data_IF_902080220767
#
_entry.id   IF_902080220767
#
_cell.length_a   1.000
_cell.length_b   1.000
_cell.length_c   1.000
_cell.angle_alpha   90.00
_cell.angle_beta   90.00
_cell.angle_gamma   90.00
#
_symmetry.space_group_name_H-M   'P 1'
#
loop_
_entity.id
_entity.type
_entity.pdbx_description
1 polymer ?
#
# COMPACT_ATOMS: atom_id res chain seq x y z
N UNK A 1 2.86 2.60 -27.32
CA UNK A 1 2.77 1.67 -25.35
C UNK A 1 1.36 2.79 -25.06
N UNK A 2 0.35 2.18 -24.28
CA UNK A 2 -0.72 2.99 -23.77
C UNK A 2 -0.59 2.83 -22.62
N UNK A 3 -0.55 3.87 -21.29
CA UNK A 3 -1.02 3.79 -20.09
C UNK A 3 -2.31 2.98 -19.73
N UNK A 4 -2.45 2.16 -18.75
CA UNK A 4 -4.04 1.35 -18.66
C UNK A 4 -4.34 2.07 -17.91
N UNK A 5 -4.28 3.91 -17.39
CA UNK A 5 -4.64 4.55 -16.75
C UNK A 5 -5.19 5.95 -17.50
N UNK A 6 -6.04 6.89 -17.66
CA UNK A 6 -6.12 8.11 -18.26
C UNK A 6 -5.91 9.02 -17.24
N UNK A 7 -4.31 9.76 -17.26
CA UNK A 7 -3.99 10.52 -16.15
C UNK A 7 -4.95 11.69 -16.26
N UNK A 8 -5.77 12.24 -15.59
CA UNK A 8 -6.49 13.24 -15.07
C UNK A 8 -5.86 14.37 -13.74
N UNK A 9 -5.29 15.42 -14.39
CA UNK A 9 -5.40 16.05 -13.45
C UNK A 9 -6.09 17.41 -13.03
N UNK A 10 -6.07 17.14 -11.30
CA UNK A 10 -7.46 17.73 -11.11
C UNK A 10 -7.04 18.60 -9.13
N UNK A 11 -7.76 19.73 -8.97
CA UNK A 11 -7.14 19.38 -7.55
C UNK A 11 -8.21 18.59 -6.66
N UNK A 12 -9.12 17.87 -7.04
CA UNK A 12 -9.70 16.91 -6.78
C UNK A 12 -8.89 15.61 -5.49
N UNK A 13 -7.32 15.42 -6.26
CA UNK A 13 -6.42 14.72 -6.13
C UNK A 13 -5.80 15.39 -4.62
N UNK A 14 -6.14 16.62 -4.32
CA UNK A 14 -5.88 17.00 -2.89
C UNK A 14 -6.88 16.72 -1.44
N UNK A 15 -8.13 16.65 -2.35
CA UNK A 15 -9.09 15.98 -1.35
C UNK A 15 -8.24 14.82 -0.08
N UNK A 16 -8.77 14.78 0.96
CA UNK A 16 -8.69 14.03 2.03
C UNK A 16 -9.73 12.77 2.31
N UNK A 17 -9.25 11.65 2.33
CA UNK A 17 -10.46 10.84 2.46
C UNK A 17 -10.35 10.38 4.23
N UNK A 18 -11.40 10.28 5.00
CA UNK A 18 -11.13 9.02 6.11
C UNK A 18 -11.20 7.80 5.72
N UNK A 19 -10.21 6.71 6.59
CA UNK A 19 -10.13 5.81 6.86
C UNK A 19 -9.75 5.32 7.67
N UNK A 20 -10.23 3.94 8.60
CA UNK A 20 -10.23 3.10 9.39
C UNK A 20 -8.92 2.33 9.71
N UNK A 21 -8.01 2.87 10.44
CA UNK A 21 -6.79 2.37 11.01
C UNK A 21 -6.80 0.67 10.39
N UNK A 22 -7.89 0.32 11.47
CA UNK A 22 -7.96 -0.77 12.03
C UNK A 22 -9.09 -1.44 11.57
N UNK A 23 -8.81 -2.31 9.96
CA UNK A 23 -10.19 -2.58 9.26
C UNK A 23 -10.81 -4.38 9.22
N UNK A 24 -11.66 -4.37 8.93
CA UNK A 24 -11.75 -6.19 9.01
C UNK A 24 -11.76 -6.66 7.76
N UNK A 25 -11.28 -7.54 7.20
CA UNK A 25 -10.99 -7.97 6.18
C UNK A 25 -12.58 -8.53 5.59
N UNK A 26 -13.18 -8.12 4.78
CA UNK A 26 -14.56 -8.08 4.40
C UNK A 26 -14.76 -9.88 4.30
N UNK A 27 -13.92 -10.59 3.56
CA UNK A 27 -14.21 -12.07 3.65
C UNK A 27 -13.72 -12.66 5.03
N UNK A 28 -12.75 -12.92 5.52
CA UNK A 28 -12.12 -13.26 6.71
C UNK A 28 -12.81 -12.59 7.71
N UNK A 29 -13.33 -11.54 7.86
CA UNK A 29 -13.15 -10.87 9.19
C UNK A 29 -12.04 -10.21 10.03
N UNK A 30 -11.25 -10.75 9.95
CA UNK A 30 -9.52 -10.60 10.66
C UNK A 30 -9.46 -9.48 10.37
N UNK A 31 -8.93 -8.73 11.72
CA UNK A 31 -8.63 -7.24 11.71
C UNK A 31 -7.14 -7.17 11.07
N UNK A 32 -6.82 -5.95 10.73
CA UNK A 32 -5.92 -5.84 9.57
C UNK A 32 -5.72 -4.10 9.81
N UNK A 33 -4.18 -3.67 10.22
CA UNK A 33 -3.95 -2.64 10.04
C UNK A 33 -4.12 -1.82 8.41
N UNK A 34 -4.75 -0.88 8.28
CA UNK A 34 -5.07 -0.70 7.02
C UNK A 34 -4.75 0.97 6.56
N UNK A 35 -3.44 0.89 5.91
CA UNK A 35 -3.20 2.21 5.50
C UNK A 35 -1.44 2.20 5.50
N UNK A 36 -0.45 3.15 4.89
CA UNK A 36 0.83 3.01 4.89
C UNK A 36 1.14 4.34 5.04
N UNK A 37 2.33 4.60 5.76
CA UNK A 37 3.14 5.98 5.79
C UNK A 37 3.34 7.11 4.59
N UNK A 38 3.63 6.14 3.55
CA UNK A 38 3.44 7.11 2.42
C UNK A 38 1.89 7.36 2.00
N UNK A 39 0.99 7.22 2.41
CA UNK A 39 -0.35 7.89 1.56
C UNK A 39 -1.02 8.97 3.23
N UNK A 40 -0.84 7.93 4.81
CA UNK A 40 -1.49 8.79 5.70
C UNK A 40 -0.71 10.18 5.96
N UNK A 41 -1.58 11.55 6.35
CA UNK A 41 -0.71 12.18 6.29
C UNK A 41 -1.44 12.74 7.82
N UNK A 42 -2.14 11.95 8.51
CA UNK A 42 -2.31 12.29 9.95
C UNK A 42 -3.29 11.28 10.26
N UNK A 43 -4.29 11.36 11.61
CA UNK A 43 -4.93 10.67 12.66
C UNK A 43 -6.24 12.09 12.51
N UNK A 44 -7.17 11.33 12.29
CA UNK A 44 -8.18 12.12 12.69
C UNK A 44 -8.49 12.65 14.37
N UNK A 45 -9.15 13.91 14.44
CA UNK A 45 -9.17 14.49 16.19
C UNK A 45 -7.58 13.86 16.94
N UNK A 46 -6.64 13.65 16.24
CA UNK A 46 -5.29 13.82 17.34
C UNK A 46 -4.05 14.90 16.31
N UNK A 47 -3.51 15.36 17.24
CA UNK A 47 -2.40 16.55 16.94
C UNK A 47 -1.53 15.73 16.34
N UNK A 48 -1.02 16.14 15.03
CA UNK A 48 -0.40 16.00 14.05
C UNK A 48 1.33 15.56 14.43
N UNK A 49 2.05 16.72 15.52
CA UNK A 49 2.98 15.57 16.29
C UNK A 49 2.96 14.50 16.84
N UNK A 50 1.96 14.09 17.50
CA UNK A 50 1.20 13.05 17.89
C UNK A 50 1.23 11.68 17.31
N UNK A 51 0.10 12.22 16.31
CA UNK A 51 -0.13 10.98 14.81
C UNK A 51 1.03 11.09 14.20
N UNK A 52 2.05 11.49 14.46
CA UNK A 52 3.24 11.04 13.11
C UNK A 52 4.19 10.03 14.21
N UNK A 53 4.05 10.36 15.14
CA UNK A 53 5.03 9.65 16.37
C UNK A 53 3.84 8.06 16.59
N UNK A 54 2.54 8.32 16.24
CA UNK A 54 1.96 6.62 16.62
C UNK A 54 2.25 6.35 15.26
N UNK A 55 2.03 6.84 13.87
CA UNK A 55 2.05 6.33 12.20
C UNK A 55 3.39 5.77 12.21
N UNK A 56 4.95 6.12 12.79
CA UNK A 56 5.89 5.81 12.58
C UNK A 56 6.32 4.65 13.35
N UNK A 57 5.92 4.46 14.78
CA UNK A 57 5.69 3.06 15.33
C UNK A 57 4.87 1.81 15.30
N UNK A 58 3.44 2.32 14.07
CA UNK A 58 2.99 1.49 13.21
C UNK A 58 3.92 0.97 12.18
N UNK A 59 4.64 1.81 11.42
CA UNK A 59 5.13 1.72 10.66
C UNK A 59 6.21 1.03 10.88
N UNK A 60 7.07 1.15 11.56
CA UNK A 60 8.18 0.24 12.16
C UNK A 60 7.60 -1.47 12.45
N UNK A 61 6.82 -1.63 13.22
CA UNK A 61 5.84 -2.85 13.48
C UNK A 61 5.65 -3.84 12.27
N UNK A 62 5.11 -2.91 10.93
CA UNK A 62 4.27 -3.30 10.04
C UNK A 62 5.45 -3.73 9.27
N UNK A 63 6.70 -3.83 9.03
CA UNK A 63 7.95 -3.63 8.55
C UNK A 63 9.00 -4.39 9.52
N UNK A 64 8.66 -5.37 10.45
CA UNK A 64 9.49 -6.42 11.12
C UNK A 64 9.70 -7.32 10.07
N UNK A 65 10.79 -8.14 10.16
CA UNK A 65 11.19 -9.12 9.14
C UNK A 65 10.17 -10.35 9.73
N UNK A 66 10.09 -10.49 10.33
CA UNK A 66 8.58 -11.67 10.66
C UNK A 66 7.51 -11.82 10.08
N UNK A 67 7.43 -10.40 9.79
CA UNK A 67 5.83 -10.23 8.97
C UNK A 67 6.41 -10.03 7.00
N UNK A 68 7.94 -10.01 6.72
CA UNK A 68 8.05 -9.73 5.31
C UNK A 68 8.57 -11.23 4.91
N UNK A 69 7.68 -11.14 3.53
CA UNK A 69 7.82 -12.01 2.55
C UNK A 69 8.76 -11.24 1.16
N UNK A 70 9.84 -11.70 1.23
CA UNK A 70 10.98 -11.15 0.10
C UNK A 70 11.09 -12.13 -1.35
N UNK A 71 10.50 -11.63 -2.54
CA UNK A 71 10.39 -12.37 -3.66
C UNK A 71 11.65 -12.24 -4.11
N UNK A 72 11.88 -13.42 -4.91
CA UNK A 72 13.09 -13.39 -5.83
C UNK A 72 12.28 -13.90 -7.69
N UNK A 73 12.30 -12.52 -8.19
CA UNK A 73 12.13 -12.95 -9.61
C UNK A 73 12.43 -13.94 -10.62
N UNK A 74 11.90 -14.30 -11.51
CA UNK A 74 12.46 -14.89 -12.35
C UNK A 74 11.17 -14.96 -13.23
N UNK A 75 11.71 -14.86 -14.99
CA UNK A 75 10.88 -14.90 -16.53
C UNK A 75 9.81 -15.67 -15.94
N UNK A 76 8.73 -15.22 -16.04
CA UNK A 76 7.51 -15.79 -16.47
C UNK A 76 6.70 -16.26 -15.17
N UNK A 77 7.10 -15.65 -14.28
CA UNK A 77 6.39 -15.55 -12.67
C UNK A 77 5.20 -14.82 -12.38
N UNK A 78 4.45 -15.27 -11.47
CA UNK A 78 3.31 -14.78 -11.60
C UNK A 78 3.05 -14.53 -9.95
N UNK A 79 3.00 -13.03 -9.73
CA UNK A 79 2.72 -13.12 -7.94
C UNK A 79 1.01 -12.18 -8.21
N UNK A 80 0.42 -12.82 -7.03
CA UNK A 80 -1.06 -11.87 -6.77
C UNK A 80 -0.82 -11.87 -5.54
N UNK A 81 -1.57 -10.75 -5.14
CA UNK A 81 -1.50 -10.64 -3.11
C UNK A 81 -2.66 -9.47 -3.34
N UNK A 82 -3.31 -9.74 -1.80
CA UNK A 82 -4.69 -8.93 -1.84
C UNK A 82 -4.30 -7.69 -0.65
N UNK A 83 -4.17 -6.66 -1.52
CA UNK A 83 -4.00 -5.17 -1.16
C UNK A 83 -4.71 -4.59 -0.23
N UNK A 84 -5.63 -5.41 0.45
CA UNK A 84 -6.15 -5.11 1.84
C UNK A 84 -6.09 -5.85 3.24
N UNK A 85 -5.03 -6.33 2.54
CA UNK A 85 -4.07 -6.95 4.11
C UNK A 85 -2.56 -6.76 3.61
N UNK A 86 -1.74 -6.57 2.81
CA UNK A 86 -0.74 -6.42 2.82
C UNK A 86 0.06 -4.96 2.13
N UNK A 87 0.83 -4.89 2.88
CA UNK A 87 1.81 -3.45 1.93
C UNK A 87 2.78 -4.13 1.19
N UNK A 88 3.71 -3.23 0.82
CA UNK A 88 4.37 -3.98 -0.66
C UNK A 88 5.96 -3.06 -0.92
N UNK A 89 6.65 -3.17 -1.08
CA UNK A 89 7.66 -2.37 -1.57
C UNK A 89 8.86 -2.56 -2.48
N UNK A 90 8.57 -2.33 -3.61
CA UNK A 90 10.10 -2.36 -5.00
C UNK A 90 11.37 -2.24 -3.96
N UNK A 91 12.28 -3.25 -4.09
CA UNK A 91 13.99 -2.97 -3.69
C UNK A 91 14.32 -2.55 -4.83
N UNK A 92 15.25 -1.87 -5.22
CA UNK A 92 16.42 -1.45 -6.20
C UNK A 92 17.27 -2.31 -6.36
N UNK A 93 18.68 -2.07 -7.13
CA UNK A 93 19.70 -2.67 -6.88
C UNK A 93 20.03 -3.57 -8.55
N UNK A 94 19.08 -2.84 -9.51
CA UNK A 94 19.16 -3.29 -10.69
C UNK A 94 19.59 -2.52 -11.84
N UNK A 95 20.79 -1.48 -11.49
CA UNK A 95 20.92 -0.40 -11.84
C UNK A 95 21.50 -0.45 -13.27
N UNK A 96 21.28 -0.03 -14.43
CA UNK A 96 21.76 -0.03 -15.75
C UNK A 96 21.04 -1.59 -16.48
N UNK A 97 19.83 -2.16 -15.51
CA UNK A 97 19.23 -3.15 -16.16
C UNK A 97 18.07 -2.68 -16.49
N UNK A 98 17.21 -2.85 -17.34
CA UNK A 98 15.68 -2.68 -17.89
C UNK A 98 14.71 -4.33 -17.06
N UNK A 99 13.98 -3.68 -16.33
CA UNK A 99 13.20 -4.12 -15.68
C UNK A 99 11.32 -4.11 -15.95
N UNK A 100 10.81 -4.89 -16.88
CA UNK A 100 9.92 -4.82 -17.39
C UNK A 100 8.62 -5.79 -16.43
N UNK A 101 7.76 -5.12 -15.46
CA UNK A 101 6.65 -5.93 -15.18
C UNK A 101 5.04 -5.55 -16.21
N UNK A 102 4.48 -6.48 -16.10
CA UNK A 102 2.68 -6.19 -16.44
C UNK A 102 1.85 -6.64 -15.33
N UNK A 103 0.89 -5.61 -14.69
CA UNK A 103 0.21 -5.27 -13.72
C UNK A 103 -1.35 -5.67 -14.34
N UNK A 104 -2.01 -6.32 -13.31
CA UNK A 104 -3.41 -6.12 -13.59
C UNK A 104 -3.31 -6.06 -12.24
N UNK A 105 -5.17 -4.80 -11.98
CA UNK A 105 -5.36 -4.13 -10.82
C UNK A 105 -6.86 -4.93 -10.75
N UNK A 106 -7.22 -5.41 -9.85
CA UNK A 106 -8.67 -6.04 -9.51
C UNK A 106 -9.34 -4.72 -8.27
N UNK A 107 -10.05 -4.39 -8.90
CA UNK A 107 -11.03 -3.33 -8.31
C UNK A 107 -11.99 -3.69 -7.37
N UNK A 108 -11.87 -3.19 -5.76
CA UNK A 108 -13.17 -3.64 -4.90
C UNK A 108 -14.51 -3.30 -5.24
N UNK A 109 -15.23 -4.19 -5.59
CA UNK A 109 -16.65 -3.65 -5.69
C UNK A 109 -17.16 -3.44 -3.98
N UNK A 110 -17.96 -2.55 -4.17
CA UNK A 110 -18.98 -2.11 -2.61
C UNK A 110 -17.81 -1.90 -1.10
N UNK A 111 -17.74 -0.76 -0.85
CA UNK A 111 -17.41 -0.21 0.01
C UNK A 111 -19.46 1.16 0.07
#
# INVERSE_FOLDING_TARGET
MGRSMDIRASNEAFEKQLHPIIKNHPETREEGIYGTIGYIIGIDGIDNQEAMKILMELSAWQCKDEFVYRHQWKKDMLIMWDNRSVLHRATGGYEGQERLLHRTTIAAYGL
#
